data_IF_213535548767
#
_entry.id   IF_213535548767
#
_cell.length_a   1.000
_cell.length_b   1.000
_cell.length_c   1.000
_cell.angle_alpha   90.00
_cell.angle_beta   90.00
_cell.angle_gamma   90.00
#
_symmetry.space_group_name_H-M   'P 1'
#
loop_
_entity.id
_entity.type
_entity.pdbx_description
1 polymer ?
#
# COMPACT_ATOMS: atom_id res chain seq x y z
N UNK A 1 -0.10 8.03 10.26
CA UNK A 1 -0.81 6.44 9.47
C UNK A 1 -0.58 8.08 8.21
N UNK A 2 -0.99 8.83 8.10
CA UNK A 2 -0.82 10.04 6.50
C UNK A 2 0.20 10.26 6.63
N UNK A 3 1.18 10.54 7.80
CA UNK A 3 2.91 11.04 7.15
C UNK A 3 2.82 9.35 6.35
N UNK A 4 3.00 8.54 6.91
CA UNK A 4 3.61 7.04 6.04
C UNK A 4 3.00 7.00 4.62
N UNK A 5 1.63 7.69 4.36
CA UNK A 5 0.94 7.48 3.25
C UNK A 5 1.27 8.86 2.09
N UNK A 6 1.87 9.72 2.47
CA UNK A 6 2.11 10.77 2.21
C UNK A 6 3.48 10.17 1.58
N UNK A 7 4.07 10.30 2.34
CA UNK A 7 5.72 9.51 2.10
C UNK A 7 5.93 8.75 0.99
N UNK A 8 4.64 7.44 1.35
CA UNK A 8 4.57 6.69 -0.06
C UNK A 8 4.28 7.05 -1.60
N UNK A 9 3.52 8.18 -1.51
CA UNK A 9 2.61 8.83 -2.17
C UNK A 9 3.00 9.94 -2.76
N UNK A 10 4.27 10.27 -2.45
CA UNK A 10 5.33 11.32 -3.07
C UNK A 10 5.41 11.83 -4.73
N UNK A 11 5.06 12.58 -4.89
CA UNK A 11 5.41 12.57 -7.06
C UNK A 11 6.38 12.56 -7.09
N UNK A 12 7.20 13.15 -6.07
CA UNK A 12 8.84 13.60 -6.73
C UNK A 12 9.41 12.05 -6.77
N UNK A 13 9.01 11.20 -6.34
CA UNK A 13 9.58 9.81 -5.98
C UNK A 13 9.13 8.74 -6.82
N UNK A 14 7.84 9.14 -7.55
CA UNK A 14 7.07 7.82 -8.11
C UNK A 14 7.32 7.34 -9.12
N UNK A 15 7.19 6.06 -9.83
CA UNK A 15 7.77 6.00 -10.42
C UNK A 15 6.37 5.45 -11.35
N UNK A 16 5.71 4.58 -10.27
CA UNK A 16 4.61 4.02 -10.80
C UNK A 16 3.60 3.46 -9.51
N UNK A 17 1.80 3.83 -9.33
CA UNK A 17 0.66 3.98 -8.36
C UNK A 17 0.13 2.27 -8.58
N UNK A 18 -0.43 1.74 -7.69
CA UNK A 18 -1.49 0.96 -7.71
C UNK A 18 -2.22 0.72 -6.83
N UNK A 19 -3.45 0.45 -6.66
CA UNK A 19 -4.67 0.07 -5.38
C UNK A 19 -5.33 -0.78 -5.79
N UNK A 20 -5.67 -1.49 -4.78
CA UNK A 20 -7.29 -2.14 -4.58
C UNK A 20 -8.12 -1.69 -3.58
N UNK A 21 -8.95 -1.81 -3.58
CA UNK A 21 -10.66 -1.36 -2.96
C UNK A 21 -9.78 -0.09 -2.32
N UNK A 22 -9.44 0.70 -2.27
CA UNK A 22 -8.95 2.51 -2.09
C UNK A 22 -8.74 3.07 -3.05
N UNK A 23 -8.75 4.47 -2.91
CA UNK A 23 -7.72 5.42 -4.15
C UNK A 23 -6.79 5.63 -3.14
N UNK A 24 -5.34 5.94 -3.60
CA UNK A 24 -4.42 6.15 -3.39
C UNK A 24 -4.63 7.54 -2.73
N UNK A 25 -5.29 8.34 -3.39
CA UNK A 25 -5.09 10.16 -2.55
C UNK A 25 -5.93 9.65 -1.48
N UNK A 26 -6.77 8.84 -1.07
CA UNK A 26 -7.79 8.82 0.14
C UNK A 26 -7.50 8.02 0.81
N UNK A 27 -6.70 7.10 1.04
CA UNK A 27 -6.17 5.80 1.28
C UNK A 27 -6.52 5.78 3.04
N UNK A 28 -5.85 6.98 3.46
CA UNK A 28 -5.63 7.01 5.08
C UNK A 28 -7.14 7.04 5.66
N UNK A 29 -8.35 7.73 5.01
CA UNK A 29 -9.39 7.77 5.30
C UNK A 29 -9.95 6.10 5.32
N UNK A 30 -10.11 5.93 4.16
CA UNK A 30 -10.58 4.27 4.35
C UNK A 30 -10.15 3.43 4.89
N UNK A 31 -8.96 3.43 5.18
CA UNK A 31 -8.60 2.22 5.98
C UNK A 31 -9.30 2.76 7.40
N UNK A 32 -9.27 4.11 7.97
CA UNK A 32 -10.20 4.17 9.07
C UNK A 32 -11.38 3.58 8.98
N UNK A 33 -12.32 4.10 8.19
CA UNK A 33 -13.69 4.06 7.45
C UNK A 33 -13.92 2.33 7.41
N UNK A 34 -13.20 1.49 6.99
CA UNK A 34 -13.36 0.00 7.41
C UNK A 34 -13.49 -0.34 8.82
N UNK A 35 -12.21 0.08 9.59
CA UNK A 35 -12.31 -0.35 11.01
C UNK A 35 -13.32 0.35 12.04
N UNK A 36 -13.74 1.74 11.15
CA UNK A 36 -14.98 1.94 11.83
C UNK A 36 -16.48 1.02 11.23
N UNK A 37 -16.41 0.54 10.09
CA UNK A 37 -17.26 -0.41 9.65
C UNK A 37 -17.57 -1.82 10.29
N UNK A 38 -15.93 -2.33 11.14
CA UNK A 38 -15.91 -3.35 11.58
C UNK A 38 -16.65 -3.11 12.88
N UNK A 39 -16.36 -1.95 13.97
CA UNK A 39 -16.60 -2.00 15.02
C UNK A 39 -18.53 -1.59 15.01
N UNK A 40 -18.85 -1.03 14.28
CA UNK A 40 -20.43 -0.66 13.97
C UNK A 40 -21.27 -2.86 13.44
N UNK A 41 -20.39 -2.81 12.73
CA UNK A 41 -21.28 -4.46 12.64
C UNK A 41 -20.53 -5.19 13.56
N UNK A 42 -20.02 -5.45 14.26
CA UNK A 42 -19.42 -6.52 14.90
C UNK A 42 -19.74 -6.52 16.32
N UNK A 43 -19.80 -5.21 16.69
CA UNK A 43 -19.63 -4.47 18.55
C UNK A 43 -18.46 -4.27 18.95
N UNK A 44 -17.14 -4.99 18.65
CA UNK A 44 -15.63 -5.50 19.08
C UNK A 44 -14.94 -4.25 18.46
N UNK A 45 -14.74 -3.14 20.01
CA UNK A 45 -13.76 -2.78 19.71
C UNK A 45 -12.03 -3.22 19.65
N UNK A 46 -12.12 -3.07 18.28
CA UNK A 46 -10.43 -3.40 18.42
C UNK A 46 -9.11 -2.72 19.56
N UNK A 47 -9.18 -3.62 20.61
CA UNK A 47 -7.80 -2.37 21.69
C UNK A 47 -6.52 -2.94 21.56
N UNK A 48 -6.25 -3.69 20.28
CA UNK A 48 -4.93 -4.27 20.09
C UNK A 48 -4.85 -4.55 18.92
N UNK A 49 -3.64 -4.35 18.20
CA UNK A 49 -3.14 -5.11 16.72
C UNK A 49 -2.95 -3.68 15.66
N UNK A 50 -2.73 -4.24 14.60
CA UNK A 50 -2.19 -2.94 13.39
C UNK A 50 -3.29 -2.98 12.61
N UNK A 51 -3.44 -1.85 12.53
CA UNK A 51 -4.66 -0.99 11.29
C UNK A 51 -4.22 -1.55 9.79
N UNK A 52 -2.38 -1.69 10.06
CA UNK A 52 -2.34 -1.87 8.15
C UNK A 52 -0.93 -2.53 8.61
N UNK A 53 -0.28 -2.89 7.59
CA UNK A 53 1.45 -3.16 7.13
C UNK A 53 1.92 -2.92 6.03
N UNK A 54 2.96 -2.55 6.28
CA UNK A 54 4.01 -2.28 4.73
C UNK A 54 5.09 -3.61 4.90
N UNK A 55 5.13 -3.70 3.06
CA UNK A 55 6.19 -4.22 2.96
C UNK A 55 7.13 -3.14 2.04
N UNK A 56 8.03 -3.83 2.13
CA UNK A 56 9.14 -3.18 1.48
C UNK A 56 10.06 -4.36 0.51
N UNK A 57 9.76 -3.92 -0.85
CA UNK A 57 10.36 -5.13 -1.82
C UNK A 57 11.13 -4.22 -2.53
N UNK A 58 12.79 -4.51 -2.50
CA UNK A 58 13.91 -3.90 -3.65
C UNK A 58 14.25 -4.47 -4.75
N UNK A 59 14.81 -4.10 -5.63
CA UNK A 59 15.20 -5.20 -7.03
C UNK A 59 16.71 -4.42 -7.32
N UNK A 60 17.22 -5.27 -7.90
CA UNK A 60 18.42 -4.69 -8.59
C UNK A 60 18.66 -3.72 -9.44
N UNK A 61 20.20 -2.48 -9.50
CA UNK A 61 19.70 -1.85 -10.64
C UNK A 61 19.48 -2.75 -12.40
N UNK A 62 18.37 -1.85 -12.93
CA UNK A 62 18.23 -2.70 -14.37
C UNK A 62 17.61 -3.96 -14.25
N UNK A 63 17.52 -4.64 -13.03
CA UNK A 63 16.34 -5.76 -13.17
C UNK A 63 15.45 -5.75 -13.50
N UNK A 64 14.38 -4.57 -13.33
CA UNK A 64 13.01 -4.27 -13.66
C UNK A 64 12.81 -2.90 -14.04
N UNK A 65 11.56 -2.81 -14.81
CA UNK A 65 11.30 -1.32 -15.00
C UNK A 65 10.25 -1.05 -13.83
N UNK A 66 10.14 0.45 -13.14
CA UNK A 66 8.81 0.63 -12.29
C UNK A 66 8.03 0.11 -12.55
N UNK A 67 7.23 -0.39 -14.22
CA UNK A 67 5.98 -0.96 -13.81
C UNK A 67 5.79 -2.38 -13.38
N UNK A 68 7.04 -2.62 -14.00
CA UNK A 68 6.99 -4.28 -13.38
C UNK A 68 7.13 -4.35 -12.16
N UNK A 69 8.17 -3.52 -11.58
CA UNK A 69 8.00 -3.59 -10.30
C UNK A 69 6.69 -3.24 -9.69
N UNK A 70 6.15 -2.31 -9.97
CA UNK A 70 4.58 -1.91 -9.43
C UNK A 70 3.47 -3.08 -9.84
N UNK A 71 3.69 -4.06 -10.81
CA UNK A 71 3.21 -5.22 -11.49
C UNK A 71 3.22 -6.91 -9.89
N UNK A 72 4.68 -6.49 -9.98
CA UNK A 72 5.00 -7.39 -8.77
C UNK A 72 4.41 -7.25 -7.57
N UNK A 73 4.74 -5.58 -7.24
CA UNK A 73 4.43 -5.20 -6.09
C UNK A 73 2.77 -5.44 -5.98
N UNK A 74 2.01 -5.57 -6.54
CA UNK A 74 0.14 -5.21 -7.01
C UNK A 74 0.34 -7.20 -6.66
N UNK A 75 0.65 -8.05 -7.84
CA UNK A 75 0.35 -9.47 -7.34
C UNK A 75 0.63 -10.01 -5.30
N UNK A 76 2.14 -9.84 -5.31
CA UNK A 76 2.49 -9.68 -4.00
C UNK A 76 1.22 -9.68 -3.02
N UNK A 77 0.67 -8.54 -3.00
CA UNK A 77 0.26 -7.63 -2.27
C UNK A 77 -1.32 -8.52 -2.32
N UNK A 78 -1.74 -8.50 -3.20
CA UNK A 78 -3.15 -9.63 -3.55
C UNK A 78 -3.05 -11.08 -3.10
N UNK A 79 -1.89 -11.74 -3.34
CA UNK A 79 -1.42 -13.38 -3.02
C UNK A 79 -1.80 -13.09 -1.26
N UNK A 80 -0.80 -12.22 -0.88
CA UNK A 80 -0.82 -12.09 0.89
C UNK A 80 -2.48 -11.52 1.01
N UNK A 81 -2.91 -10.65 0.38
CA UNK A 81 -4.79 -10.11 1.39
C UNK A 81 -5.59 -11.14 0.83
N UNK A 82 -5.20 -12.10 0.31
CA UNK A 82 -5.75 -12.95 -0.89
C UNK A 82 -7.08 -12.14 -1.25
N UNK A 83 -7.20 -10.68 -1.78
CA UNK A 83 -8.10 -10.19 -2.12
C UNK A 83 -9.06 -9.51 -1.31
N UNK A 84 -9.05 -9.92 0.42
CA UNK A 84 -9.99 -9.83 0.87
C UNK A 84 -9.50 -8.08 1.83
N UNK A 85 -8.46 -7.27 1.83
CA UNK A 85 -8.13 -6.31 2.00
C UNK A 85 -7.74 -5.53 0.81
N UNK A 86 -7.67 -3.95 1.53
CA UNK A 86 -7.50 -3.08 0.78
C UNK A 86 -5.61 -2.76 0.95
N UNK A 87 -5.30 -2.60 -0.30
CA UNK A 87 -4.25 -2.22 -0.20
C UNK A 87 -3.63 -1.28 -1.53
N UNK A 88 -2.23 -0.52 -1.58
CA UNK A 88 -1.66 0.17 -2.63
C UNK A 88 -0.08 0.07 -2.96
N UNK A 89 0.42 0.08 -4.05
CA UNK A 89 1.87 -0.12 -4.11
C UNK A 89 2.28 0.73 -4.81
N UNK A 90 3.22 1.92 -4.25
CA UNK A 90 4.02 2.60 -4.62
C UNK A 90 5.47 2.43 -4.63
N UNK A 91 5.54 2.23 -6.07
CA UNK A 91 7.00 2.57 -6.87
C UNK A 91 8.17 3.27 -6.95
N UNK A 92 9.21 3.55 -5.92
CA UNK A 92 10.09 4.56 -5.78
C UNK A 92 11.53 4.37 -7.11
N UNK A 93 11.49 5.45 -7.43
CA UNK A 93 12.64 5.65 -8.43
C UNK A 93 13.60 6.61 -8.03
N UNK A 94 13.52 7.21 -6.79
CA UNK A 94 14.29 8.47 -6.51
C UNK A 94 15.90 7.75 -5.96
N UNK A 95 16.12 6.62 -5.91
CA UNK A 95 16.92 6.21 -5.67
C UNK A 95 18.10 5.47 -6.33
N UNK A 96 19.23 4.88 -6.24
CA UNK A 96 20.17 4.12 -6.85
C UNK A 96 19.24 2.83 -7.23
N UNK A 97 18.03 2.29 -7.04
CA UNK A 97 17.77 1.11 -7.27
C UNK A 97 16.07 1.63 -7.24
N UNK A 98 15.56 0.91 -8.02
CA UNK A 98 13.54 0.48 -7.45
C UNK A 98 12.97 -0.28 -6.63
N UNK A 99 12.47 0.62 -5.76
CA UNK A 99 11.84 -0.47 -4.81
C UNK A 99 10.14 0.27 -4.70
N UNK A 100 9.71 -0.88 -4.16
CA UNK A 100 8.25 -0.69 -3.70
C UNK A 100 8.16 -0.70 -2.05
#
# INVERSE_FOLDING_TARGET
MEDRFTYGLNPEKLGAVSSYLCDPNTAPAEFLLVKSQYLAETGRAVSRGALFFQIRQAFLPGEVTAEEANRIGYETAMRWTKGKYQFFVCTHTDKAHIHN
#
